data_IF_582393964538
#
_entry.id   IF_582393964538
#
_cell.length_a   1.000
_cell.length_b   1.000
_cell.length_c   1.000
_cell.angle_alpha   90.00
_cell.angle_beta   90.00
_cell.angle_gamma   90.00
#
_symmetry.space_group_name_H-M   'P 1'
#
loop_
_entity.id
_entity.type
_entity.pdbx_description
1 polymer ?
#
# COMPACT_ATOMS: atom_id res chain seq x y z
N UNK A 1 7.47 0.34 -11.29
CA UNK A 1 5.95 -0.20 -10.80
C UNK A 1 5.57 0.38 -9.96
N UNK A 2 4.94 1.22 -9.77
CA UNK A 2 4.22 2.14 -9.83
C UNK A 2 3.17 1.71 -7.76
N UNK A 3 3.36 2.44 -6.73
CA UNK A 3 2.82 2.29 -5.46
C UNK A 3 1.21 1.77 -5.56
N UNK A 4 0.36 2.48 -6.69
CA UNK A 4 -0.61 2.62 -7.62
C UNK A 4 -0.63 1.31 -8.17
N UNK A 5 -0.05 0.75 -9.26
CA UNK A 5 0.20 -0.58 -9.42
C UNK A 5 0.04 -1.74 -8.26
N UNK A 6 0.89 -1.76 -7.72
CA UNK A 6 1.51 -2.50 -6.35
C UNK A 6 -0.36 -2.66 -5.75
N UNK A 7 -0.61 -1.39 -5.28
CA UNK A 7 -2.29 -1.45 -4.55
C UNK A 7 -3.36 -2.03 -5.18
N UNK A 8 -3.35 -2.24 -6.67
CA UNK A 8 -4.22 -3.17 -7.48
C UNK A 8 -4.22 -4.55 -7.55
N UNK A 9 -2.61 -4.73 -7.47
CA UNK A 9 -2.66 -6.40 -7.68
C UNK A 9 -2.92 -6.60 -6.70
N UNK A 10 -2.59 -6.29 -5.13
CA UNK A 10 -2.84 -6.40 -3.83
C UNK A 10 -4.43 -6.82 -4.18
N UNK A 11 -5.47 -5.64 -4.50
CA UNK A 11 -6.78 -5.64 -4.68
C UNK A 11 -7.23 -7.12 -5.30
N UNK A 12 -6.52 -7.59 -6.56
CA UNK A 12 -6.64 -8.71 -7.38
C UNK A 12 -6.24 -9.90 -6.52
N UNK A 13 -5.49 -9.89 -5.84
CA UNK A 13 -5.36 -11.11 -5.21
C UNK A 13 -6.03 -11.26 -3.99
N UNK A 14 -6.58 -10.32 -3.14
CA UNK A 14 -7.40 -10.32 -2.01
C UNK A 14 -9.05 -10.75 -2.54
N UNK A 15 -9.15 -10.57 -3.75
CA UNK A 15 -10.34 -10.25 -4.38
C UNK A 15 -11.09 -9.31 -3.94
N UNK A 16 -10.96 -8.27 -3.65
CA UNK A 16 -11.45 -6.87 -3.36
C UNK A 16 -11.24 -5.57 -4.52
N UNK A 17 -12.50 -4.93 -4.02
CA UNK A 17 -11.92 -3.64 -5.27
C UNK A 17 -11.18 -2.23 -4.12
N UNK A 18 -11.24 -2.02 -5.37
CA UNK A 18 -9.95 -0.58 -4.78
C UNK A 18 -10.65 0.34 -3.81
N UNK A 19 -12.05 0.43 -4.05
CA UNK A 19 -13.23 1.46 -3.00
C UNK A 19 -13.31 0.38 -1.55
N UNK A 20 -12.53 -1.08 -2.30
CA UNK A 20 -13.11 -1.83 -0.74
C UNK A 20 -11.53 -1.79 0.09
N UNK A 21 -10.71 -1.48 -0.43
CA UNK A 21 -9.74 -1.57 0.08
C UNK A 21 -9.87 -0.30 0.77
N UNK A 22 -9.96 1.37 0.10
CA UNK A 22 -10.39 2.15 0.60
C UNK A 22 -10.40 2.30 2.21
N UNK A 23 -11.92 1.99 1.73
CA UNK A 23 -12.85 1.48 3.29
C UNK A 23 -11.93 1.00 4.91
N UNK A 24 -11.50 -0.27 4.19
CA UNK A 24 -10.91 -0.94 4.56
C UNK A 24 -9.67 -0.37 5.35
N UNK A 25 -9.37 0.74 4.99
CA UNK A 25 -7.81 1.53 5.21
C UNK A 25 -8.36 3.09 6.00
N UNK A 26 -9.65 2.83 6.21
CA UNK A 26 -10.43 4.39 7.07
C UNK A 26 -11.08 5.25 6.04
N UNK A 27 -10.60 5.40 4.81
CA UNK A 27 -10.68 6.34 4.10
C UNK A 27 -11.75 6.06 2.85
N UNK A 28 -12.52 7.10 2.86
CA UNK A 28 -13.22 7.40 1.67
C UNK A 28 -13.30 7.29 -0.16
N UNK A 29 -13.54 6.38 -0.74
CA UNK A 29 -13.50 5.62 -1.86
C UNK A 29 -12.63 6.50 -3.15
N UNK A 30 -13.17 7.97 -2.78
CA UNK A 30 -13.03 9.04 -3.19
C UNK A 30 -11.20 9.42 -3.01
N UNK A 31 -11.60 9.71 -1.91
CA UNK A 31 -9.90 10.44 -1.10
C UNK A 31 -9.13 9.05 -1.81
N UNK A 32 -9.01 7.91 -1.67
CA UNK A 32 -8.25 7.06 -1.61
C UNK A 32 -7.83 6.93 -3.28
N UNK A 33 -8.94 7.05 -4.15
CA UNK A 33 -8.51 6.94 -5.71
C UNK A 33 -7.88 8.57 -5.92
N UNK A 34 -7.93 9.45 -5.37
CA UNK A 34 -7.14 10.72 -6.06
C UNK A 34 -6.04 10.44 -5.31
N UNK A 35 -5.41 9.77 -4.03
CA UNK A 35 -4.13 9.30 -3.86
C UNK A 35 -3.60 8.77 -4.97
N UNK A 36 -4.27 7.32 -5.05
CA UNK A 36 -4.01 6.78 -6.31
C UNK A 36 -3.53 7.24 -7.76
N UNK A 37 -4.15 8.55 -8.25
CA UNK A 37 -3.81 9.39 -9.16
C UNK A 37 -2.42 10.03 -8.88
N UNK A 38 -2.47 10.82 -7.47
CA UNK A 38 -1.75 11.57 -7.51
C UNK A 38 0.00 10.90 -6.89
N UNK A 39 -0.32 9.40 -6.81
CA UNK A 39 1.15 8.64 -6.62
C UNK A 39 1.71 8.97 -4.83
N UNK A 40 0.85 9.36 -4.04
CA UNK A 40 1.64 10.12 -3.01
C UNK A 40 1.03 9.09 -1.64
N UNK A 41 1.11 8.01 -1.37
CA UNK A 41 1.09 6.90 -0.45
C UNK A 41 2.19 6.90 0.39
N UNK A 42 2.44 7.54 1.54
CA UNK A 42 3.87 7.66 2.53
C UNK A 42 3.29 6.01 3.19
N UNK A 43 4.67 5.72 3.55
CA UNK A 43 5.07 4.03 3.93
C UNK A 43 4.35 3.91 5.09
N UNK A 44 3.82 4.89 6.27
CA UNK A 44 2.65 4.36 7.34
C UNK A 44 1.40 4.13 6.51
N UNK A 45 1.37 4.73 5.45
CA UNK A 45 -0.08 4.59 4.96
C UNK A 45 -0.40 2.99 4.57
N UNK A 46 0.76 2.59 3.26
CA UNK A 46 1.13 1.46 3.27
C UNK A 46 1.13 0.65 4.07
N UNK A 47 1.73 0.40 5.22
CA UNK A 47 1.59 -0.27 6.24
C UNK A 47 0.46 0.01 7.10
N UNK A 48 -0.04 0.82 7.34
CA UNK A 48 -1.91 0.51 7.56
C UNK A 48 -2.46 -0.08 6.51
N UNK A 49 -2.61 -0.23 5.10
CA UNK A 49 -3.32 -0.83 4.42
C UNK A 49 -2.78 -2.46 4.33
N UNK A 50 -1.32 -2.57 4.33
CA UNK A 50 -1.32 -4.02 4.89
C UNK A 50 -2.01 -4.51 6.39
N UNK A 51 -2.15 -3.89 7.22
CA UNK A 51 -2.46 -4.42 8.24
C UNK A 51 -4.21 -4.45 8.35
N UNK A 52 -4.88 -3.53 7.52
CA UNK A 52 -6.20 -3.86 7.51
C UNK A 52 -6.36 -4.97 6.50
N UNK A 53 -5.66 -4.99 5.55
CA UNK A 53 -5.46 -6.42 4.47
C UNK A 53 -4.90 -7.48 4.87
N UNK A 54 -4.79 -7.82 5.97
CA UNK A 54 -4.08 -9.38 6.42
C UNK A 54 -2.88 -9.02 5.85
N UNK A 55 -2.31 -8.54 5.05
CA UNK A 55 -0.72 -8.67 4.39
C UNK A 55 0.57 -7.81 5.85
N UNK A 56 1.49 -8.22 5.00
CA UNK A 56 2.90 -7.96 5.72
C UNK A 56 3.36 -6.31 5.01
N UNK A 57 3.53 -5.40 4.80
CA UNK A 57 4.17 -4.23 3.66
C UNK A 57 5.76 -4.54 4.21
N UNK A 58 6.61 -4.38 3.21
CA UNK A 58 8.06 -5.11 3.94
C UNK A 58 8.89 -3.87 2.86
N UNK A 59 9.45 -3.00 3.53
CA UNK A 59 9.89 -1.65 2.95
C UNK A 59 11.28 -1.72 3.43
N UNK A 60 12.10 -1.95 2.63
CA UNK A 60 13.97 -2.37 3.27
C UNK A 60 14.83 -1.20 2.47
N UNK A 61 16.08 -0.49 2.68
CA UNK A 61 16.84 -0.50 2.38
C UNK A 61 18.21 -1.31 2.68
N UNK A 62 18.79 -1.77 1.20
CA UNK A 62 19.55 -3.12 1.80
C UNK A 62 20.83 -2.10 1.26
N UNK A 63 21.97 -2.26 2.08
CA UNK A 63 23.41 -1.62 1.98
C UNK A 63 24.09 -2.07 1.27
N UNK A 64 25.03 -1.80 0.41
CA UNK A 64 26.17 -2.97 -0.11
C UNK A 64 26.89 -3.62 0.68
N UNK A 65 27.03 -3.83 2.08
CA UNK A 65 27.34 -4.46 2.92
C UNK A 65 26.64 -5.41 3.12
N UNK A 66 25.46 -5.07 2.98
CA UNK A 66 24.10 -6.80 3.43
C UNK A 66 23.44 -5.61 4.62
N UNK A 67 23.61 -4.89 5.28
CA UNK A 67 22.65 -4.08 5.97
C UNK A 67 21.81 -3.79 6.22
N UNK A 68 20.52 -3.74 6.54
CA UNK A 68 19.34 -3.39 6.08
C UNK A 68 18.94 -2.39 6.95
N UNK A 69 18.26 -1.60 6.75
CA UNK A 69 17.52 -0.25 7.56
C UNK A 69 15.88 -0.18 6.88
N UNK A 70 15.34 -0.55 7.91
CA UNK A 70 13.68 -0.41 8.26
C UNK A 70 13.71 0.88 8.39
N UNK A 71 12.54 1.18 8.01
CA UNK A 71 11.94 2.67 8.48
C UNK A 71 10.40 2.09 9.68
#
# INVERSE_FOLDING_TARGET
MSVSEQLKILCVKLGISVSELGRLSGRSPQAFSQKMKRESFTVDELKKIAEVSGCKYIGIFELPNGEKVEY
#
